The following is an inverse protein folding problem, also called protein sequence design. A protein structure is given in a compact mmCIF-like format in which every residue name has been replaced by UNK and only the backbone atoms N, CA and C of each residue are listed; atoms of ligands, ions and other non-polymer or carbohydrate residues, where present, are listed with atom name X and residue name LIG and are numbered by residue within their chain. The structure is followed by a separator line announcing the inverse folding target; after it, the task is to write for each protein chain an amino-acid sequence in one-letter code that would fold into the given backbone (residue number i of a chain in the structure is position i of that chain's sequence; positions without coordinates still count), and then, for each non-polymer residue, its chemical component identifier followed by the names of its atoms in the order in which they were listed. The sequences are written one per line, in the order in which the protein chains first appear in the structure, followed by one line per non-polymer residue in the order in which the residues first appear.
data_IF_677485781410
#
_entry.id   IF_677485781410
#
_cell.length_a   1.000
_cell.length_b   1.000
_cell.length_c   1.000
_cell.angle_alpha   90.00
_cell.angle_beta   90.00
_cell.angle_gamma   90.00
#
_symmetry.space_group_name_H-M   'P 1'
#
loop_
_entity.id
_entity.type
_entity.pdbx_description
1 polymer ?
#
# COMPACT_ATOMS: atom_id res chain seq x y z
N UNK A 1 -24.27 -4.66 -7.87
CA UNK A 1 -23.09 -4.21 -7.33
C UNK A 1 -21.99 -5.32 -6.72
N UNK A 2 -20.99 -5.16 -6.86
CA UNK A 2 -20.14 -6.29 -6.68
C UNK A 2 -20.21 -6.22 -4.97
N UNK A 3 -20.16 -7.45 -4.14
CA UNK A 3 -19.82 -7.07 -2.53
C UNK A 3 -18.23 -5.93 -2.66
N UNK A 4 -17.32 -6.66 -3.56
CA UNK A 4 -16.14 -6.11 -3.07
C UNK A 4 -15.67 -5.62 -4.53
N UNK A 5 -15.21 -4.18 -4.91
CA UNK A 5 -14.04 -3.58 -5.73
C UNK A 5 -12.54 -4.19 -5.67
N UNK A 6 -12.16 -4.53 -6.10
CA UNK A 6 -10.37 -4.90 -6.45
C UNK A 6 -10.16 -3.69 -7.04
N UNK A 7 -9.15 -2.92 -6.88
CA UNK A 7 -8.90 -1.88 -7.69
C UNK A 7 -7.17 -1.65 -7.74
N UNK A 8 -6.71 -1.73 -9.17
CA UNK A 8 -5.22 -1.84 -9.25
C UNK A 8 -4.84 -1.07 -10.05
N UNK A 9 -4.09 -0.37 -9.09
CA UNK A 9 -3.28 1.18 -9.61
C UNK A 9 -2.01 0.81 -10.62
N UNK A 10 -2.09 1.24 -11.82
CA UNK A 10 -0.79 0.55 -13.16
C UNK A 10 -0.51 1.71 -13.13
N UNK A 11 0.76 1.57 -13.58
CA UNK A 11 1.53 2.23 -14.69
C UNK A 11 3.33 1.54 -14.56
N UNK A 12 2.87 1.62 -16.62
CA UNK A 12 4.16 0.81 -17.42
C UNK A 12 4.47 -0.98 -16.13
N UNK A 13 2.55 -1.41 -16.23
CA UNK A 13 3.15 -2.62 -15.48
C UNK A 13 2.79 -3.75 -16.48
N UNK A 14 3.30 -4.02 -17.71
CA UNK A 14 2.66 -5.04 -18.96
C UNK A 14 2.80 -6.20 -18.43
N UNK A 15 3.89 -6.58 -18.03
CA UNK A 15 4.40 -7.95 -16.98
C UNK A 15 4.19 -8.45 -16.05
N UNK A 16 3.68 -7.48 -15.47
CA UNK A 16 3.09 -7.89 -13.67
C UNK A 16 1.61 -7.86 -13.98
N UNK A 17 1.34 -7.02 -14.52
CA UNK A 17 -0.36 -6.66 -14.59
C UNK A 17 -1.15 -8.16 -14.96
N UNK A 18 -0.37 -8.85 -16.22
CA UNK A 18 -1.13 -9.79 -16.98
C UNK A 18 -1.10 -11.11 -16.08
N UNK A 19 0.01 -11.51 -14.94
CA UNK A 19 0.04 -12.44 -14.10
C UNK A 19 -1.06 -12.19 -12.66
N UNK A 20 -0.85 -10.49 -12.38
CA UNK A 20 -2.26 -9.95 -11.32
C UNK A 20 -3.39 -10.45 -11.61
N UNK A 21 -3.84 -10.08 -12.97
CA UNK A 21 -5.12 -10.24 -13.74
C UNK A 21 -5.73 -11.99 -13.59
N UNK A 22 -4.86 -12.41 -14.69
CA UNK A 22 -4.81 -13.98 -14.50
C UNK A 22 -4.74 -14.74 -13.08
N UNK A 23 -4.23 -14.01 -12.13
CA UNK A 23 -4.50 -14.49 -10.60
C UNK A 23 -6.14 -14.28 -9.96
N UNK A 24 -6.46 -13.08 -10.20
CA UNK A 24 -8.38 -12.77 -9.97
C UNK A 24 -9.18 -13.86 -11.12
N UNK A 25 -8.56 -14.23 -11.75
CA UNK A 25 -9.77 -14.99 -12.65
C UNK A 25 -9.91 -16.68 -11.39
N UNK A 26 -8.87 -16.84 -10.81
CA UNK A 26 -8.40 -18.02 -10.47
C UNK A 26 -9.29 -18.00 -8.50
N UNK A 27 -9.65 -16.81 -8.42
CA UNK A 27 -10.01 -16.72 -6.80
C UNK A 27 -11.71 -17.73 -6.75
N UNK A 28 -11.79 -18.82 -5.46
CA UNK A 28 -12.54 -18.92 -5.39
C UNK A 28 -14.19 -18.12 -4.72
N UNK A 29 -13.42 -16.94 -4.04
CA UNK A 29 -14.94 -15.88 -4.27
C UNK A 29 -15.07 -15.29 -5.82
N UNK A 30 -16.35 -14.73 -5.75
CA UNK A 30 -16.72 -14.98 -6.90
C UNK A 30 -17.81 -13.27 -6.80
N UNK A 31 -17.85 -12.71 -5.80
CA UNK A 31 -18.75 -11.62 -5.81
C UNK A 31 -17.87 -9.92 -5.82
N UNK A 32 -17.00 -10.17 -6.93
CA UNK A 32 -16.19 -9.06 -6.65
C UNK A 32 -16.38 -8.72 -8.25
N UNK A 33 -16.05 -7.03 -8.62
CA UNK A 33 -15.20 -6.47 -9.61
C UNK A 33 -13.75 -6.01 -9.72
N UNK A 34 -13.07 -5.39 -10.64
CA UNK A 34 -11.97 -5.23 -11.31
C UNK A 34 -12.06 -4.11 -11.50
N UNK A 35 -11.26 -2.81 -10.78
CA UNK A 35 -11.35 -1.54 -11.67
C UNK A 35 -9.74 -1.04 -11.16
N UNK A 36 -9.44 -1.30 -12.85
CA UNK A 36 -7.67 -0.94 -13.23
C UNK A 36 -7.61 0.44 -13.25
N UNK A 37 -6.51 1.68 -12.28
CA UNK A 37 -6.82 2.75 -12.89
C UNK A 37 -5.16 2.57 -13.73
N UNK A 38 -5.41 3.35 -14.75
CA UNK A 38 -4.00 2.84 -15.47
C UNK A 38 -3.50 4.83 -15.43
N UNK A 39 -2.02 4.74 -14.80
CA UNK A 39 -1.61 6.36 -14.58
C UNK A 39 -0.49 6.83 -16.14
N UNK A 40 -1.78 6.30 -16.91
CA UNK A 40 -0.61 7.11 -18.48
C UNK A 40 0.08 6.31 -18.40
N UNK A 41 -0.05 5.27 -18.90
CA UNK A 41 1.07 4.04 -19.29
C UNK A 41 1.40 4.61 -20.59
N UNK A 42 2.53 3.58 -21.05
CA UNK A 42 3.08 4.09 -22.41
C UNK A 42 3.46 2.64 -22.94
N UNK A 43 3.81 1.56 -22.17
CA UNK A 43 3.54 0.40 -22.54
C UNK A 43 2.22 -0.07 -22.90
N UNK A 44 2.52 -1.65 -23.27
CA UNK A 44 1.03 -2.45 -23.75
C UNK A 44 0.26 -3.06 -22.60
N UNK A 45 0.56 -1.84 -21.21
CA UNK A 45 -0.34 -2.64 -20.30
C UNK A 45 -2.15 -2.52 -20.76
N UNK A 46 -2.73 -0.65 -21.57
CA UNK A 46 -3.59 -1.17 -21.85
C UNK A 46 -3.92 -1.95 -22.53
N UNK A 47 -3.33 -2.47 -23.40
CA UNK A 47 -3.98 -4.05 -24.25
C UNK A 47 -4.09 -5.46 -23.64
N UNK A 48 -3.32 -5.67 -22.52
CA UNK A 48 -3.44 -6.35 -21.08
C UNK A 48 -4.78 -6.59 -20.91
N UNK A 49 -5.36 -5.15 -20.57
CA UNK A 49 -6.59 -5.10 -19.64
C UNK A 49 -7.35 -5.48 -20.63
N UNK A 50 -7.12 -4.88 -21.93
CA UNK A 50 -8.40 -5.60 -23.09
C UNK A 50 -8.91 -6.93 -23.23
N UNK A 51 -7.38 -7.56 -23.23
CA UNK A 51 -7.44 -9.38 -23.52
C UNK A 51 -8.12 -9.94 -22.03
N UNK A 52 -8.20 -9.39 -20.79
CA UNK A 52 -8.73 -9.67 -20.04
C UNK A 52 -10.14 -9.60 -19.58
N UNK A 53 -10.80 -8.98 -20.10
CA UNK A 53 -12.06 -8.22 -20.11
C UNK A 53 -13.15 -10.10 -20.96
N UNK A 54 -13.78 -9.73 -20.23
CA UNK A 54 -15.02 -10.89 -21.00
C UNK A 54 -14.79 -11.92 -19.34
N UNK A 55 -13.93 -12.55 -18.83
CA UNK A 55 -13.51 -13.37 -17.98
C UNK A 55 -13.81 -12.45 -16.68
N UNK A 56 -13.13 -11.15 -16.49
CA UNK A 56 -13.52 -10.54 -15.05
C UNK A 56 -14.44 -9.19 -15.52
N UNK A 57 -15.66 -9.04 -14.90
CA UNK A 57 -16.05 -7.67 -14.37
C UNK A 57 -15.26 -6.55 -14.56
N UNK A 58 -14.42 -5.86 -15.43
CA UNK A 58 -13.27 -5.07 -15.24
C UNK A 58 -13.71 -3.63 -15.89
N UNK A 59 -13.26 -2.87 -15.34
CA UNK A 59 -13.20 -1.04 -16.03
C UNK A 59 -12.10 -0.51 -15.87
N UNK A 60 -11.71 0.26 -16.22
CA UNK A 60 -10.73 1.06 -16.73
C UNK A 60 -10.51 2.47 -16.82
N UNK A 61 -9.83 3.26 -15.50
CA UNK A 61 -10.01 5.00 -15.48
C UNK A 61 -8.25 5.16 -16.03
N UNK A 62 -8.44 5.34 -17.08
CA UNK A 62 -7.17 6.28 -17.66
C UNK A 62 -7.35 7.50 -17.45
N UNK A 63 -5.92 7.65 -16.77
CA UNK A 63 -5.34 8.83 -16.08
C UNK A 63 -4.54 9.67 -17.24
N UNK A 64 -4.63 10.84 -17.59
CA UNK A 64 -3.74 11.44 -18.66
C UNK A 64 -1.73 12.32 -18.12
N UNK A 65 -1.85 11.32 -17.12
CA UNK A 65 -0.66 12.03 -16.52
C UNK A 65 -0.69 10.83 -15.35
N UNK A 66 0.64 10.54 -14.77
CA UNK A 66 1.41 10.05 -13.83
C UNK A 66 1.19 10.94 -12.54
N UNK A 67 0.13 10.61 -12.16
CA UNK A 67 -0.23 11.31 -10.48
C UNK A 67 0.26 10.43 -9.38
N UNK A 68 0.42 9.08 -9.41
CA UNK A 68 1.39 8.26 -8.09
C UNK A 68 0.43 7.60 -7.69
N UNK A 69 0.77 6.65 -6.59
CA UNK A 69 -0.49 5.59 -6.05
C UNK A 69 -1.45 6.14 -5.47
N UNK A 70 -1.42 6.97 -4.48
CA UNK A 70 -2.48 7.78 -3.86
C UNK A 70 -3.55 8.55 -4.47
N UNK A 71 -3.22 8.90 -5.62
CA UNK A 71 -4.27 9.17 -6.75
C UNK A 71 -4.95 8.53 -7.46
N UNK A 72 -4.45 7.60 -7.93
CA UNK A 72 -4.82 6.21 -8.59
C UNK A 72 -5.80 5.30 -7.38
N UNK A 73 -4.98 4.92 -6.14
CA UNK A 73 -5.99 4.28 -6.01
C UNK A 73 -7.58 5.15 -5.00
N UNK A 74 -7.32 6.50 -5.07
CA UNK A 74 -7.95 7.44 -4.48
C UNK A 74 -9.78 6.98 -5.60
N UNK A 75 -9.04 7.62 -6.49
CA UNK A 75 -10.60 7.52 -8.06
C UNK A 75 -11.00 5.72 -8.56
N UNK A 76 -10.20 5.03 -8.03
CA UNK A 76 -10.36 3.31 -8.04
C UNK A 76 -11.99 3.69 -6.67
N UNK A 77 -11.39 3.94 -5.30
CA UNK A 77 -12.07 3.59 -4.55
C UNK A 77 -13.65 4.40 -4.81
N UNK A 78 -13.05 6.21 -4.66
CA UNK A 78 -14.73 7.01 -5.32
C UNK A 78 -15.23 6.15 -6.47
N UNK A 79 -14.79 5.32 -7.77
CA UNK A 79 -15.32 4.70 -8.85
C UNK A 79 -16.05 3.63 -8.02
N UNK A 80 -15.25 2.71 -7.10
CA UNK A 80 -16.07 1.55 -6.39
C UNK A 80 -17.75 2.02 -5.54
N UNK A 81 -18.87 1.41 -6.38
CA UNK A 81 -19.90 1.47 -5.36
C UNK A 81 -20.00 -0.06 -4.12
N UNK A 82 -19.05 -0.26 -4.19
CA UNK A 82 -18.98 -1.84 -3.36
C UNK A 82 -18.62 -1.53 -1.64
N UNK A 83 -19.04 -2.82 -0.77
CA UNK A 83 -19.14 -2.35 0.56
C UNK A 83 -17.46 -2.53 0.97
N UNK A 84 -16.80 -3.23 0.37
CA UNK A 84 -15.59 -2.90 0.52
C UNK A 84 -14.59 -2.90 -0.59
N UNK A 85 -13.66 -2.22 -0.70
CA UNK A 85 -12.71 -1.83 -1.85
C UNK A 85 -10.76 -3.07 -1.19
N UNK A 86 -10.70 -3.56 -1.92
CA UNK A 86 -9.32 -4.48 -1.99
C UNK A 86 -8.09 -3.33 -2.53
N UNK A 87 -7.47 -3.20 -2.13
CA UNK A 87 -6.33 -2.40 -3.05
C UNK A 87 -5.20 -3.66 -3.49
N UNK A 88 -5.16 -3.88 -4.58
CA UNK A 88 -3.72 -4.48 -5.36
C UNK A 88 -2.82 -4.17 -5.96
N UNK A 89 -1.51 -3.97 -5.50
CA UNK A 89 -0.64 -4.22 -6.25
C UNK A 89 -0.56 -4.31 -8.23
N UNK A 90 -0.21 -3.75 -9.29
CA UNK A 90 -0.52 -4.42 -10.50
C UNK A 90 0.49 -5.71 -10.67
N UNK A 91 1.89 -5.75 -9.34
CA UNK A 91 3.05 -6.34 -9.61
C UNK A 91 2.80 -7.57 -8.08
N UNK A 92 1.12 -7.59 -7.57
CA UNK A 92 1.14 -9.04 -6.86
C UNK A 92 0.34 -9.90 -7.49
N UNK A 93 0.53 -11.18 -7.15
CA UNK A 93 -0.17 -12.39 -7.61
C UNK A 93 -1.41 -12.82 -6.16
N UNK A 94 -2.46 -12.68 -6.25
CA UNK A 94 -3.50 -13.21 -5.71
C UNK A 94 -3.45 -14.37 -5.21
N UNK A 95 -3.58 -15.11 -3.99
CA UNK A 95 -3.30 -16.28 -3.62
C UNK A 95 -4.94 -16.79 -3.95
N UNK A 96 -5.44 -18.14 -4.21
CA UNK A 96 -6.67 -18.38 -4.89
C UNK A 96 -7.98 -17.95 -3.58
N UNK A 97 -7.59 -18.14 -2.34
CA UNK A 97 -8.11 -18.09 -1.18
C UNK A 97 -8.10 -16.46 -0.62
N UNK A 98 -7.47 -15.00 -1.49
CA UNK A 98 -7.57 -14.55 -0.94
C UNK A 98 -8.82 -13.23 -0.83
N UNK A 99 -9.10 -13.09 -1.68
CA UNK A 99 -10.10 -12.16 -1.58
C UNK A 99 -11.21 -12.77 -0.62
N UNK A 100 -11.78 -14.20 -0.38
CA UNK A 100 -12.57 -14.60 0.49
C UNK A 100 -12.52 -14.55 1.88
N UNK A 101 -10.63 -14.86 2.36
CA UNK A 101 -10.27 -15.07 3.23
C UNK A 101 -10.35 -13.05 4.07
N UNK A 102 -10.36 -12.35 2.92
CA UNK A 102 -10.14 -10.85 3.69
C UNK A 102 -11.77 -10.33 3.77
N UNK A 103 -12.79 -10.80 3.74
CA UNK A 103 -14.20 -10.60 3.45
C UNK A 103 -14.60 -10.83 4.53
N UNK A 104 -14.15 -12.28 4.98
CA UNK A 104 -14.34 -13.04 6.16
C UNK A 104 -13.77 -12.44 7.36
N UNK A 105 -13.08 -11.69 6.91
CA UNK A 105 -12.13 -11.23 8.41
C UNK A 105 -12.94 -9.58 8.39
N UNK A 106 -13.33 -8.93 7.74
CA UNK A 106 -14.26 -7.54 7.45
C UNK A 106 -15.54 -7.99 8.19
N UNK A 107 -16.53 -8.86 7.77
CA UNK A 107 -17.35 -9.49 8.25
C UNK A 107 -17.70 -9.60 9.76
N UNK A 108 -16.62 -10.86 9.84
CA UNK A 108 -16.66 -10.88 11.56
C UNK A 108 -16.29 -10.07 12.26
N UNK A 109 -15.50 -9.11 12.15
CA UNK A 109 -15.12 -7.98 12.97
C UNK A 109 -15.37 -6.15 12.41
N UNK A 110 -17.12 -5.91 12.59
CA UNK A 110 -17.16 -4.77 12.20
C UNK A 110 -15.75 -3.68 13.10
N UNK A 111 -15.61 -3.20 13.99
CA UNK A 111 -14.66 -2.08 13.92
C UNK A 111 -13.35 -2.33 13.28
N UNK A 112 -12.96 -3.25 12.71
CA UNK A 112 -11.89 -3.34 11.72
C UNK A 112 -12.19 -2.30 10.27
N UNK A 113 -11.31 -1.63 10.18
CA UNK A 113 -11.19 -0.58 8.82
C UNK A 113 -10.26 -1.19 7.77
N UNK A 114 -9.19 -1.85 7.92
CA UNK A 114 -8.64 -2.98 7.03
C UNK A 114 -8.04 -3.92 7.44
N UNK A 115 -7.66 -5.16 6.70
CA UNK A 115 -7.17 -5.97 6.88
C UNK A 115 -5.95 -6.62 5.80
N UNK A 116 -4.62 -6.82 6.20
CA UNK A 116 -3.70 -7.36 5.13
C UNK A 116 -3.66 -8.57 4.60
N UNK A 117 -3.12 -8.82 3.61
CA UNK A 117 -3.00 -9.99 3.50
C UNK A 117 -1.43 -10.36 3.59
N UNK A 118 -0.88 -12.05 4.24
CA UNK A 118 0.00 -12.50 3.94
C UNK A 118 0.91 -12.16 2.51
N UNK A 119 1.53 -11.01 2.50
CA UNK A 119 2.46 -10.91 1.52
C UNK A 119 3.68 -11.56 1.90
N UNK A 120 4.05 -12.36 0.46
CA UNK A 120 5.56 -13.22 0.11
C UNK A 120 6.17 -13.11 -0.43
N UNK A 121 7.64 -12.99 -0.55
CA UNK A 121 8.40 -13.04 -1.50
C UNK A 121 8.05 -13.46 -3.42
N UNK A 122 7.42 -13.37 -4.80
CA UNK A 122 7.65 -13.68 -5.23
C UNK A 122 8.22 -14.57 -5.70
N UNK A 123 9.59 -14.13 -5.31
CA UNK A 123 10.88 -15.59 -5.83
C UNK A 123 11.26 -16.02 -4.73
N UNK A 124 10.39 -16.01 -3.60
CA UNK A 124 10.86 -17.53 -2.47
C UNK A 124 10.14 -17.13 -1.63
N UNK A 125 9.18 -18.11 -1.73
CA UNK A 125 7.71 -17.97 -1.00
C UNK A 125 7.69 -18.35 0.12
N UNK A 126 8.69 -19.01 0.82
CA UNK A 126 9.14 -18.59 2.61
C UNK A 126 9.40 -18.08 3.07
N UNK A 127 9.87 -16.52 2.64
CA UNK A 127 9.88 -15.30 3.08
C UNK A 127 8.75 -14.52 3.03
N UNK A 128 8.52 -13.81 3.90
CA UNK A 128 7.48 -12.46 3.97
C UNK A 128 8.12 -11.23 3.42
N UNK A 129 7.44 -10.77 2.22
CA UNK A 129 7.33 -9.38 2.05
C UNK A 129 7.08 -8.38 3.10
N UNK A 130 5.59 -8.69 3.09
CA UNK A 130 4.53 -7.44 4.41
C UNK A 130 3.83 -8.51 4.86
N UNK A 131 3.59 -8.53 6.46
CA UNK A 131 2.98 -9.01 7.23
C UNK A 131 2.45 -7.59 8.00
N UNK A 132 2.32 -6.62 7.60
CA UNK A 132 1.70 -5.39 7.92
C UNK A 132 2.76 -3.97 8.13
N UNK A 133 2.48 -3.45 8.74
CA UNK A 133 3.89 -2.02 8.86
C UNK A 133 3.83 -1.61 10.42
N UNK A 134 4.95 -1.62 10.50
CA UNK A 134 5.04 -0.72 11.91
C UNK A 134 6.01 0.74 11.55
N UNK A 135 5.33 1.47 12.66
CA UNK A 135 6.15 3.01 12.77
C UNK A 135 6.32 3.47 14.08
N UNK A 136 7.99 3.83 13.86
CA UNK A 136 7.99 3.98 15.41
C UNK A 136 8.39 5.60 15.49
N UNK A 137 8.64 5.58 16.55
CA UNK A 137 8.92 6.68 17.53
C UNK A 137 10.04 7.92 16.95
N UNK A 138 11.08 6.89 16.08
CA UNK A 138 11.98 7.41 14.80
C UNK A 138 11.93 8.47 14.21
N UNK A 139 10.20 8.49 13.52
CA UNK A 139 9.98 8.62 12.29
C UNK A 139 9.52 7.70 11.31
N UNK A 140 9.84 6.63 11.29
CA UNK A 140 9.91 5.59 10.84
C UNK A 140 9.51 4.50 10.81
N UNK A 141 8.54 4.06 9.10
CA UNK A 141 7.87 3.41 8.34
C UNK A 141 9.44 2.07 8.38
N UNK A 142 8.07 1.19 8.50
CA UNK A 142 8.96 -0.15 7.63
C UNK A 142 7.76 -1.20 7.92
N UNK A 143 8.12 -2.44 7.04
CA UNK A 143 7.24 -3.94 6.63
C UNK A 143 7.38 -4.37 8.02
N UNK A 144 6.46 -4.83 8.62
CA UNK A 144 6.70 -6.34 9.83
C UNK A 144 6.99 -6.94 8.46
N UNK A 145 8.30 -8.57 9.35
CA UNK A 145 8.56 -9.61 8.88
C UNK A 145 9.36 -9.68 7.60
N UNK A 146 9.79 -8.42 7.21
CA UNK A 146 10.46 -8.59 5.70
C UNK A 146 11.76 -9.52 5.71
N UNK A 147 11.90 -10.04 4.93
CA UNK A 147 12.77 -10.62 5.19
C UNK A 147 12.66 -12.23 6.14
N UNK A 148 12.01 -12.47 6.59
CA UNK A 148 11.83 -13.64 7.59
C UNK A 148 10.60 -14.58 7.52
N UNK A 149 10.90 -15.81 7.77
CA UNK A 149 10.32 -17.27 7.39
C UNK A 149 9.06 -16.97 7.47
N UNK A 150 8.18 -17.05 6.73
CA UNK A 150 6.63 -16.97 6.52
C UNK A 150 6.04 -17.76 7.95
N UNK A 151 6.50 -18.99 8.14
CA UNK A 151 6.18 -19.77 9.24
C UNK A 151 5.95 -19.16 10.36
N UNK A 152 6.67 -18.17 10.90
CA UNK A 152 6.35 -17.07 12.23
C UNK A 152 5.33 -16.20 12.33
N UNK A 153 4.88 -16.60 10.96
CA UNK A 153 3.63 -15.20 11.35
C UNK A 153 2.28 -15.73 10.79
N UNK A 154 1.91 -16.89 11.34
CA UNK A 154 0.71 -17.60 11.07
C UNK A 154 -0.29 -17.33 11.61
N UNK A 155 0.06 -16.31 12.66
CA UNK A 155 -1.41 -15.52 13.59
C UNK A 155 -2.08 -14.50 12.94
N UNK A 156 -3.37 -14.57 13.55
CA UNK A 156 -3.74 -13.38 13.23
C UNK A 156 -3.49 -11.92 14.08
N UNK A 157 -3.20 -10.60 13.86
CA UNK A 157 -3.06 -9.87 15.15
C UNK A 157 -3.78 -8.39 14.78
N UNK A 158 -3.67 -7.52 15.36
CA UNK A 158 -3.98 -5.57 15.27
C UNK A 158 -2.46 -5.55 14.93
N UNK A 159 -2.32 -4.82 13.74
CA UNK A 159 -1.18 -4.01 13.37
C UNK A 159 -1.25 -2.13 12.73
N UNK A 160 -0.21 -2.05 12.74
CA UNK A 160 -0.27 -0.40 12.59
C UNK A 160 -1.05 0.12 11.89
N UNK A 161 -0.74 -0.26 10.21
CA UNK A 161 -1.34 0.36 9.18
C UNK A 161 -1.37 -1.11 8.09
N UNK A 162 -2.10 -1.31 7.26
CA UNK A 162 -2.09 -2.29 6.23
C UNK A 162 -1.06 -1.79 5.23
N UNK A 163 -0.53 -2.76 4.62
CA UNK A 163 0.04 -2.21 3.12
C UNK A 163 -0.88 -2.21 2.07
N UNK A 164 -1.27 -1.29 1.15
CA UNK A 164 -1.86 -1.02 0.39
C UNK A 164 -1.66 -2.12 -0.73
N UNK A 165 -0.35 -2.54 -0.70
CA UNK A 165 -0.27 -3.96 -1.58
C UNK A 165 -1.03 -5.20 -2.26
N UNK A 166 -1.92 -5.48 -0.91
CA UNK A 166 -2.91 -6.54 -0.97
C UNK A 166 -3.10 -6.21 0.56
N UNK A 167 -4.65 -5.55 0.00
CA UNK A 167 -5.37 -5.54 1.84
C UNK A 167 -6.71 -5.06 1.44
N UNK A 168 -7.69 -5.25 2.23
CA UNK A 168 -9.04 -4.57 1.72
C UNK A 168 -9.16 -3.59 3.00
N UNK A 169 -10.47 -2.85 2.80
CA UNK A 169 -10.65 -1.62 3.19
C UNK A 169 -12.28 -1.81 3.31
N UNK A 170 -13.17 -1.23 4.44
CA UNK A 170 -14.11 -0.93 4.44
C UNK A 170 -14.58 0.25 4.15
N UNK A 171 -14.93 0.53 2.87
CA UNK A 171 -15.22 1.64 1.88
C UNK A 171 -15.72 2.85 2.71
N UNK A 172 -16.70 3.00 3.31
CA UNK A 172 -17.22 3.79 4.32
C UNK A 172 -17.12 4.74 5.14
N UNK A 173 -15.95 4.11 5.87
CA UNK A 173 -14.17 4.21 6.80
C UNK A 173 -13.94 5.43 6.15
N UNK A 174 -13.68 5.52 4.41
CA UNK A 174 -12.98 6.45 3.83
C UNK A 174 -13.61 7.91 4.02
N UNK A 175 -14.91 7.87 4.08
CA UNK A 175 -15.90 9.22 3.96
C UNK A 175 -15.32 9.99 5.71
N UNK A 176 -15.37 8.72 6.43
CA UNK A 176 -14.86 9.08 8.18
C UNK A 176 -13.92 10.19 8.54
N UNK A 177 -12.70 9.34 7.78
CA UNK A 177 -11.16 9.30 8.24
C UNK A 177 -10.31 10.16 6.79
N UNK A 178 -11.26 10.50 5.59
CA UNK A 178 -10.70 10.75 4.48
C UNK A 178 -9.93 9.90 3.95
N UNK A 179 -10.05 10.26 2.28
CA UNK A 179 -8.90 9.16 1.24
C UNK A 179 -7.31 9.31 1.55
N UNK A 180 -7.02 8.48 0.70
CA UNK A 180 -5.05 8.52 0.84
C UNK A 180 -4.77 10.07 0.26
N UNK A 181 -3.69 10.51 1.32
CA UNK A 181 -3.18 11.71 0.60
C UNK A 181 -2.30 11.75 -0.22
N UNK A 182 -2.52 12.70 -1.63
CA UNK A 182 -2.18 12.63 -3.23
C UNK A 182 -1.05 13.02 -2.81
N UNK A 183 -0.59 14.20 -1.35
CA UNK A 183 0.97 15.16 -1.53
C UNK A 183 1.79 13.86 -1.08
N UNK A 184 1.33 12.34 -1.16
CA UNK A 184 2.40 11.40 -0.80
C UNK A 184 2.98 11.38 -2.04
N UNK A 185 2.22 10.93 -3.15
CA UNK A 185 2.39 10.64 -4.42
C UNK A 185 2.44 8.83 -4.39
N UNK A 186 3.69 8.62 -3.15
CA UNK A 186 4.09 6.97 -3.20
C UNK A 186 4.70 6.78 -1.97
N UNK A 187 4.36 5.42 -1.14
CA UNK A 187 5.40 5.45 -0.01
C UNK A 187 4.83 6.07 1.41
N UNK A 188 5.01 5.63 2.26
CA UNK A 188 3.84 5.58 3.68
C UNK A 188 2.73 6.49 3.28
N UNK A 189 2.14 6.11 2.07
CA UNK A 189 0.34 6.73 2.51
C UNK A 189 -0.47 5.53 2.74
N UNK A 190 0.18 4.57 3.09
CA UNK A 190 -1.06 3.15 3.51
C UNK A 190 -0.34 3.36 5.23
N UNK A 191 0.75 4.18 5.71
CA UNK A 191 1.03 4.45 6.98
C UNK A 191 0.29 5.21 7.77
N UNK A 192 -0.21 6.51 6.78
CA UNK A 192 -0.84 7.86 6.82
C UNK A 192 -1.91 7.30 7.18
N UNK A 193 -2.85 6.40 5.94
CA UNK A 193 -4.06 6.60 6.71
C UNK A 193 -4.33 5.12 7.68
N UNK A 194 -3.56 4.57 8.08
CA UNK A 194 -3.74 3.42 8.87
C UNK A 194 -3.59 4.09 10.22
N UNK A 195 -2.45 5.63 10.45
CA UNK A 195 -2.32 6.10 11.47
C UNK A 195 -3.86 6.81 11.77
N UNK A 196 -4.28 7.60 10.73
CA UNK A 196 -5.71 8.14 10.89
C UNK A 196 -6.79 7.11 11.22
N UNK A 197 -6.91 6.04 10.99
CA UNK A 197 -7.79 5.24 11.12
C UNK A 197 -8.06 4.94 12.75
N UNK A 198 -6.66 4.88 13.22
CA UNK A 198 -6.62 4.31 14.62
C UNK A 198 -6.59 5.67 15.44
N UNK A 199 -6.32 6.78 15.40
CA UNK A 199 -6.93 8.17 15.99
C UNK A 199 -8.41 7.79 15.75
N UNK A 200 -9.23 7.49 14.57
CA UNK A 200 -10.81 7.22 14.86
C UNK A 200 -11.42 6.15 15.20
N UNK A 201 -10.33 5.61 16.14
CA UNK A 201 -10.83 4.31 16.78
C UNK A 201 -11.18 2.94 16.15
N UNK A 202 -10.58 3.20 14.61
CA UNK A 202 -10.61 1.87 13.77
C UNK A 202 -9.60 1.28 13.99
N UNK A 203 -9.57 -0.06 13.59
CA UNK A 203 -8.17 -1.06 13.86
C UNK A 203 -7.97 -1.72 12.27
N UNK A 204 -6.37 -1.78 12.29
CA UNK A 204 -6.10 -2.67 11.40
C UNK A 204 -5.35 -3.45 11.76
N UNK A 205 -5.79 -4.55 10.97
CA UNK A 205 -5.34 -6.65 11.31
C UNK A 205 -4.52 -7.13 10.18
N UNK A 206 -3.94 -8.25 10.55
CA UNK A 206 -3.33 -8.47 9.49
C UNK A 206 -3.89 -10.10 9.76
N UNK A 207 -4.54 -10.57 8.00
CA UNK A 207 -5.14 -11.93 7.96
C UNK A 207 -4.09 -12.82 7.37
N UNK A 208 -3.47 -14.24 7.98
CA UNK A 208 -2.44 -15.08 7.58
C UNK A 208 -3.09 -15.70 6.54
N UNK A 209 -4.44 -16.45 6.49
CA UNK A 209 -5.03 -17.10 5.70
C UNK A 209 -4.82 -16.58 4.23
N UNK A 210 -5.51 -15.18 3.83
CA UNK A 210 -5.09 -14.67 3.15
C UNK A 210 -3.53 -14.44 2.32
N UNK A 211 -3.25 -14.77 1.63
CA UNK A 211 -1.82 -14.67 0.38
C UNK A 211 -1.60 -14.08 -0.59
N UNK A 212 -1.06 -13.24 -0.80
CA UNK A 212 0.09 -12.88 -2.15
C UNK A 212 1.41 -12.40 -2.23
N UNK A 213 1.42 -13.12 -3.56
CA UNK A 213 2.93 -13.08 -3.87
C UNK A 213 3.30 -11.46 -4.28
N UNK A 214 4.60 -11.28 -3.80
CA UNK A 214 4.45 -10.10 -4.25
C UNK A 214 6.16 -9.81 -4.95
N UNK A 215 6.29 -9.57 -6.61
CA UNK A 215 7.01 -9.19 -7.13
C UNK A 215 8.22 -8.33 -6.36
N UNK A 216 7.77 -6.94 -6.49
CA UNK A 216 8.62 -5.90 -5.29
C UNK A 216 9.10 -4.79 -6.14
N UNK A 217 8.85 -3.57 -6.47
CA UNK A 217 9.97 -2.94 -7.07
C UNK A 217 9.72 -2.75 -8.39
N UNK A 218 9.10 -3.78 -9.28
CA UNK A 218 8.63 -3.69 -10.76
C UNK A 218 9.02 -2.29 -11.19
N UNK A 219 7.76 -1.33 -10.65
CA UNK A 219 7.96 -0.23 -11.27
C UNK A 219 8.87 1.13 -10.82
N UNK A 220 9.54 0.57 -9.93
CA UNK A 220 10.37 1.42 -9.32
C UNK A 220 12.40 1.04 -8.99
N UNK A 221 12.30 0.13 -9.66
CA UNK A 221 13.69 -0.35 -9.58
C UNK A 221 14.17 -0.77 -8.23
N UNK A 222 15.23 -1.09 -8.27
CA UNK A 222 15.99 -1.13 -7.35
C UNK A 222 15.41 -1.46 -5.51
N UNK A 223 15.62 -1.83 -4.76
CA UNK A 223 15.59 -1.46 -3.55
C UNK A 223 15.87 -0.14 -2.61
N UNK A 224 17.06 0.28 -2.89
CA UNK A 224 17.08 2.29 -2.53
C UNK A 224 17.95 2.87 -3.85
N UNK A 225 16.99 3.31 -4.98
CA UNK A 225 17.32 4.33 -5.55
C UNK A 225 17.20 6.02 -4.79
N UNK A 226 17.58 6.98 -5.61
CA UNK A 226 17.22 8.08 -5.14
C UNK A 226 15.81 8.86 -5.15
N UNK A 227 15.22 7.72 -6.05
CA UNK A 227 13.66 8.62 -5.79
C UNK A 227 12.91 8.17 -4.75
N UNK A 228 13.18 7.21 -4.42
CA UNK A 228 12.41 6.36 -3.22
C UNK A 228 13.28 6.80 -2.03
N UNK A 229 14.29 6.90 -2.07
CA UNK A 229 14.92 7.22 -0.65
C UNK A 229 14.45 9.09 -0.14
N UNK A 230 14.29 9.61 -1.71
CA UNK A 230 13.84 11.35 -1.89
C UNK A 230 12.64 11.51 -1.54
N UNK A 231 11.77 10.43 -1.33
CA UNK A 231 10.39 10.46 -1.60
C UNK A 231 9.90 9.99 0.11
N UNK A 232 10.62 8.75 0.36
CA UNK A 232 10.63 8.07 2.04
C UNK A 232 11.00 9.17 3.11
N UNK A 233 12.00 9.96 2.72
CA UNK A 233 12.24 10.76 3.61
C UNK A 233 11.38 11.65 3.71
N UNK A 234 11.14 12.29 2.41
CA UNK A 234 9.57 13.76 2.47
C UNK A 234 8.58 13.11 2.89
N UNK A 235 7.96 11.95 3.13
CA UNK A 235 6.69 11.50 3.30
C UNK A 235 7.28 10.83 5.03
N UNK A 236 8.12 10.68 5.45
CA UNK A 236 8.42 10.52 7.28
C UNK A 236 7.82 11.70 7.50
N UNK A 237 8.34 13.07 6.72
CA UNK A 237 8.00 14.36 7.92
C UNK A 237 6.79 14.89 7.51
N UNK A 238 6.32 14.26 6.53
CA UNK A 238 4.14 14.46 6.23
C UNK A 238 4.05 13.73 7.09
N UNK A 239 3.48 12.44 6.83
CA UNK A 239 3.42 11.94 8.23
C UNK A 239 3.31 12.56 9.45
N UNK A 240 4.56 12.63 10.12
CA UNK A 240 4.62 13.32 11.23
C UNK A 240 4.07 14.53 11.28
N UNK A 241 4.05 15.31 10.54
CA UNK A 241 3.67 16.86 10.25
C UNK A 241 1.96 16.54 10.90
N UNK A 242 1.48 15.50 9.94
CA UNK A 242 -0.11 15.09 9.66
C UNK A 242 -0.38 14.86 11.09
N UNK A 243 -0.20 13.82 11.72
CA UNK A 243 -0.70 13.07 12.29
C UNK A 243 -0.41 12.78 13.77
N UNK A 244 0.81 13.63 14.07
CA UNK A 244 1.28 13.91 15.49
C UNK A 244 0.38 14.94 16.50
N UNK A 245 0.30 14.60 17.48
CA UNK A 245 -0.56 15.68 18.37
C UNK A 245 0.80 16.48 18.89
N UNK A 246 0.27 18.03 18.88
CA UNK A 246 1.57 18.64 19.17
C UNK A 246 2.17 18.67 20.63
N UNK A 247 1.71 17.28 21.36
CA UNK A 247 2.39 16.90 22.94
C UNK A 247 3.68 15.95 21.96
N UNK A 248 3.11 15.06 21.29
CA UNK A 248 4.13 13.96 20.46
C UNK A 248 5.07 14.88 19.64
N UNK A 249 4.73 15.63 18.88
CA UNK A 249 5.84 16.32 18.25
C UNK A 249 7.12 16.87 19.13
N UNK A 250 6.27 17.03 20.47
CA UNK A 250 7.69 17.86 21.93
C UNK A 250 8.18 16.99 22.05
N UNK A 251 7.83 15.84 22.09
CA UNK A 251 8.21 14.73 22.90
C UNK A 251 9.18 13.66 22.18
N UNK A 252 8.85 13.64 21.05
CA UNK A 252 9.40 13.26 19.95
C UNK A 252 10.40 13.87 19.01
N UNK A 253 10.70 15.02 19.23
CA UNK A 253 11.53 16.02 18.79
C UNK A 253 13.00 15.06 18.80
N UNK A 254 13.46 14.99 19.80
CA UNK A 254 15.36 14.48 19.94
C UNK A 254 14.84 13.08 19.01
N UNK A 255 14.18 12.38 19.67
CA UNK A 255 14.36 10.98 18.98
C UNK A 255 14.37 10.97 17.39
N UNK A 256 13.23 12.09 17.08
CA UNK A 256 13.20 11.87 15.11
C UNK A 256 14.62 12.66 14.95
N UNK A 257 14.72 13.36 15.32
CA UNK A 257 16.10 13.87 15.42
C UNK A 257 17.66 12.96 14.83
N UNK A 258 17.28 11.89 16.26
CA UNK A 258 18.53 11.55 15.95
C UNK A 258 17.98 10.22 14.55
N UNK A 259 16.81 9.73 14.85
CA UNK A 259 16.22 9.15 13.25
C UNK A 259 16.68 9.35 12.30
N UNK A 260 16.88 10.60 12.02
CA UNK A 260 17.54 11.46 11.06
C UNK A 260 18.90 11.49 10.94
N UNK A 261 19.67 11.44 11.72
CA UNK A 261 20.63 11.57 11.52
C UNK A 261 21.34 10.30 11.35
N UNK A 262 20.74 8.83 11.70
CA UNK A 262 21.20 7.54 11.18
C UNK A 262 20.98 7.47 10.35
N UNK A 263 19.67 7.59 9.98
CA UNK A 263 19.34 7.49 8.41
C UNK A 263 20.05 8.56 7.19
N UNK A 264 20.91 9.54 7.63
CA UNK A 264 22.04 10.52 7.09
C UNK A 264 23.20 9.32 6.86
N UNK A 265 23.53 9.11 7.75
CA UNK A 265 24.67 7.80 8.10
C UNK A 265 24.45 6.87 7.32
N UNK A 266 23.38 6.05 7.13
CA UNK A 266 23.34 4.94 6.42
C UNK A 266 23.69 4.92 4.98
N UNK A 267 22.68 6.29 4.95
CA UNK A 267 22.50 6.55 3.63
C UNK A 267 23.66 7.63 2.47
N UNK A 268 24.39 7.84 3.50
CA UNK A 268 26.10 8.64 2.74
C UNK A 268 26.36 7.41 2.56
N UNK A 269 26.88 6.23 3.62
CA UNK A 269 27.49 4.76 3.08
C UNK A 269 27.28 4.22 1.72
N UNK A 270 25.69 4.66 1.24
CA UNK A 270 25.46 4.17 -0.02
C UNK A 270 25.30 5.39 -1.08
N UNK A 271 26.02 6.40 -0.95
CA UNK A 271 26.15 7.45 -2.04
C UNK A 271 24.82 8.22 -1.63
N UNK A 272 23.82 8.10 -1.21
CA UNK A 272 22.55 8.62 -1.57
C UNK A 272 21.88 9.45 -0.22
N UNK A 273 23.25 9.77 0.68
CA UNK A 273 22.65 11.07 1.30
C UNK A 273 22.22 12.37 0.97
N UNK A 274 22.51 12.72 -0.17
CA UNK A 274 21.90 13.44 -0.52
C UNK A 274 20.23 13.98 -1.29
N UNK A 275 19.88 12.67 -1.65
CA UNK A 275 18.77 12.46 -1.94
C UNK A 275 18.15 11.95 -0.85
N UNK A 276 18.46 12.02 0.62
CA UNK A 276 17.72 11.93 1.46
C UNK A 276 17.46 13.07 1.91
N UNK A 277 18.44 13.90 2.25
CA UNK A 277 18.49 15.59 2.59
C UNK A 277 17.03 16.05 1.67
N UNK A 278 17.58 16.11 0.53
CA UNK A 278 16.28 16.55 -1.03
C UNK A 278 15.38 16.38 -0.27
N UNK A 279 15.03 14.92 0.31
CA UNK A 279 13.52 14.64 0.68
C UNK A 279 13.16 15.24 1.68
N UNK A 280 14.03 15.59 2.70
CA UNK A 280 13.62 16.10 3.92
C UNK A 280 13.47 17.55 3.77
N UNK A 281 14.01 18.56 3.10
CA UNK A 281 13.99 19.55 2.55
C UNK A 281 12.68 19.85 1.51
N UNK A 282 12.52 18.98 0.65
CA UNK A 282 11.41 19.15 -0.25
C UNK A 282 9.47 19.47 1.11
N UNK A 283 9.86 18.58 1.89
CA UNK A 283 8.91 18.21 2.88
C UNK A 283 8.15 19.47 3.48
N UNK A 284 9.19 20.33 3.88
CA UNK A 284 8.23 22.29 4.04
C UNK A 284 7.88 22.85 2.91
N UNK A 285 7.85 22.04 1.92
CA UNK A 285 6.94 23.06 0.96
C UNK A 285 5.57 22.46 0.95
N UNK A 286 5.49 21.14 1.31
CA UNK A 286 4.22 20.06 1.41
C UNK A 286 3.34 20.54 2.59
N UNK A 287 4.03 21.02 3.85
CA UNK A 287 3.58 20.89 4.96
C UNK A 287 2.87 22.50 5.39
N UNK A 288 1.52 22.81 4.46
CA UNK A 288 0.98 23.84 4.58
C UNK A 288 -0.32 23.55 5.36
#
# INVERSE_FOLDING_TARGET
MSKVSIVIPNYNGEKCLRECLASLKKQDYRDFDVIVVDNCSEDASLQVIEESEGELLLEVIPLDNNYGFAKAVNDGIKASGSEYVILLNNDAVAGRHMVGALVNRLEKEPDVFSAQAMMLQYNNRKLIDSAGDYFCVLGWGFARGRDEAASRYTGKCDIFSACAGAAIYRRKVFDEIGYFDENFFAYLEDVDIGYRAKIYGWRNVYEPEAKALHIGSAASGSRHNAFKVSLSARNSMLLMYKNFAPWQKVVNFVPVCAGILVKIAYFARKGLAGAYLKGIFSSFFKMK
#
